data_IF_725966188061
#
_entry.id   IF_725966188061
#
_cell.length_a   1.000
_cell.length_b   1.000
_cell.length_c   1.000
_cell.angle_alpha   90.00
_cell.angle_beta   90.00
_cell.angle_gamma   90.00
#
_symmetry.space_group_name_H-M   'P 1'
#
loop_
_entity.id
_entity.type
_entity.pdbx_description
1 polymer ?
#
# COMPACT_ATOMS: atom_id res chain seq x y z
N UNK A 1 2.99 -12.59 -53.67
CA UNK A 1 3.43 -13.04 -52.43
C UNK A 1 2.37 -12.16 -51.29
N UNK A 2 1.49 -12.77 -50.58
CA UNK A 2 0.69 -12.20 -50.52
C UNK A 2 1.17 -11.35 -48.47
N UNK A 3 1.01 -10.39 -48.84
CA UNK A 3 1.48 -9.87 -47.20
C UNK A 3 0.31 -9.64 -46.59
N UNK A 4 -0.51 -11.03 -46.15
CA UNK A 4 -1.46 -10.42 -44.87
C UNK A 4 -1.69 -11.24 -44.35
N UNK A 5 -1.07 -11.16 -42.84
CA UNK A 5 -1.13 -11.77 -41.58
C UNK A 5 -0.32 -11.46 -40.46
N UNK A 6 0.54 -10.63 -40.89
CA UNK A 6 1.53 -10.10 -40.12
C UNK A 6 1.90 -8.60 -39.12
N UNK A 7 0.30 -7.90 -39.36
CA UNK A 7 0.56 -6.42 -39.09
C UNK A 7 0.06 -6.67 -37.25
N UNK A 8 -0.76 -8.02 -37.17
CA UNK A 8 -1.62 -7.96 -36.26
C UNK A 8 -0.42 -8.09 -34.54
N UNK A 9 0.82 -9.25 -35.20
CA UNK A 9 2.11 -9.16 -34.23
C UNK A 9 2.68 -8.32 -33.47
N UNK A 10 3.12 -6.88 -34.66
CA UNK A 10 3.50 -5.70 -34.25
C UNK A 10 3.21 -4.69 -33.04
N UNK A 11 1.86 -5.19 -32.68
CA UNK A 11 0.78 -4.15 -31.94
C UNK A 11 1.21 -5.09 -30.43
N UNK A 12 1.09 -6.23 -29.93
CA UNK A 12 0.95 -6.76 -29.08
C UNK A 12 2.58 -6.50 -28.22
N UNK A 13 3.54 -5.94 -28.71
CA UNK A 13 5.24 -5.91 -28.16
C UNK A 13 4.69 -4.91 -27.85
N UNK A 14 4.21 -3.92 -27.48
CA UNK A 14 4.47 -2.11 -27.32
C UNK A 14 3.40 -2.29 -26.13
N UNK A 15 2.67 -3.02 -25.69
CA UNK A 15 1.48 -3.11 -24.32
C UNK A 15 2.44 -3.30 -23.16
N UNK A 16 3.57 -3.82 -22.89
CA UNK A 16 4.46 -4.36 -21.75
C UNK A 16 4.76 -2.66 -20.79
N UNK A 17 3.68 -2.20 -20.74
CA UNK A 17 4.40 -1.16 -19.38
C UNK A 17 4.72 -2.08 -18.53
N UNK A 18 5.98 -1.66 -17.79
CA UNK A 18 6.28 -2.01 -16.49
C UNK A 18 5.42 -1.41 -15.50
N UNK A 19 4.30 -2.45 -14.43
CA UNK A 19 3.79 -1.70 -13.55
C UNK A 19 4.66 -1.60 -12.37
N UNK A 20 4.84 -0.06 -12.16
CA UNK A 20 5.86 0.62 -10.83
C UNK A 20 5.01 0.31 -9.68
N UNK A 21 4.69 -0.58 -8.85
CA UNK A 21 3.63 -0.74 -7.65
C UNK A 21 4.50 -0.55 -6.88
N UNK A 22 5.85 -0.88 -6.88
CA UNK A 22 6.70 -0.72 -5.32
C UNK A 22 7.50 0.53 -5.42
N UNK A 23 7.19 1.67 -6.25
CA UNK A 23 8.08 2.38 -6.35
C UNK A 23 8.29 3.62 -5.56
N UNK A 24 7.05 3.60 -4.37
CA UNK A 24 6.60 4.61 -3.59
C UNK A 24 6.62 3.77 -2.17
N UNK A 25 7.10 3.64 -1.35
CA UNK A 25 6.67 3.50 0.02
C UNK A 25 6.08 4.67 0.79
N UNK A 26 4.46 3.99 1.05
CA UNK A 26 3.34 5.07 1.62
C UNK A 26 3.95 5.91 3.21
N UNK A 27 3.71 6.89 2.89
CA UNK A 27 4.12 7.52 4.73
C UNK A 27 2.68 8.20 4.90
N UNK A 28 2.88 8.16 6.92
CA UNK A 28 1.40 9.30 6.99
C UNK A 28 2.05 10.61 6.87
N UNK A 29 0.53 10.71 6.52
CA UNK A 29 0.33 12.55 6.13
C UNK A 29 -0.19 13.61 7.53
N UNK A 30 0.76 13.10 8.38
CA UNK A 30 0.38 13.36 9.83
C UNK A 30 0.87 15.05 10.05
N UNK A 31 0.22 15.79 10.35
CA UNK A 31 0.98 17.26 10.71
C UNK A 31 1.68 16.98 12.68
N UNK A 32 2.74 16.86 12.67
CA UNK A 32 4.00 16.64 13.85
C UNK A 32 4.03 18.08 14.57
N UNK A 33 3.31 18.59 15.64
CA UNK A 33 2.87 19.26 16.37
C UNK A 33 4.28 20.19 17.02
N UNK A 34 4.35 21.54 16.81
CA UNK A 34 5.34 22.16 16.83
C UNK A 34 5.20 22.27 18.52
N UNK A 35 6.51 22.24 19.36
CA UNK A 35 7.04 21.85 20.63
C UNK A 35 7.60 23.46 20.75
N UNK A 36 6.93 24.61 21.62
CA UNK A 36 7.33 25.64 21.74
C UNK A 36 9.08 25.25 22.78
N UNK A 37 9.42 26.36 22.87
CA UNK A 37 11.08 26.44 23.66
C UNK A 37 10.59 26.38 24.94
N UNK A 38 9.56 27.12 25.59
CA UNK A 38 8.75 27.49 26.74
C UNK A 38 7.19 27.76 26.44
N UNK A 39 6.36 27.07 27.64
CA UNK A 39 4.95 27.32 27.63
C UNK A 39 4.87 28.52 28.42
N UNK A 40 4.30 30.03 28.22
CA UNK A 40 3.73 30.98 28.69
C UNK A 40 2.68 30.82 29.58
N UNK A 41 1.81 29.74 28.92
CA UNK A 41 0.29 29.99 29.99
C UNK A 41 -0.03 28.05 29.71
N UNK A 42 -1.16 28.32 30.67
CA UNK A 42 -1.90 26.63 30.93
C UNK A 42 -2.23 26.71 28.99
N UNK A 43 -3.10 27.62 28.98
CA UNK A 43 -3.71 27.19 27.72
C UNK A 43 -2.54 26.81 26.60
N UNK A 44 -1.48 27.08 26.51
CA UNK A 44 -0.07 26.76 25.34
C UNK A 44 -0.23 25.72 25.68
N UNK A 45 -0.69 25.16 27.29
CA UNK A 45 0.22 23.49 27.68
C UNK A 45 -0.93 22.52 27.19
N UNK A 46 -2.21 23.24 26.93
CA UNK A 46 -3.77 22.49 26.53
C UNK A 46 -3.91 22.40 25.52
N UNK A 47 -3.17 23.22 24.89
CA UNK A 47 -3.78 22.75 23.15
C UNK A 47 -2.19 21.97 22.72
N UNK A 48 -1.20 22.43 22.94
CA UNK A 48 -0.06 21.53 22.79
C UNK A 48 -0.44 20.30 22.82
N UNK A 49 -1.11 19.48 24.15
CA UNK A 49 -1.30 18.59 24.39
C UNK A 49 -2.56 17.77 23.49
N UNK A 50 -3.25 18.51 23.01
CA UNK A 50 -4.68 18.28 22.11
C UNK A 50 -4.15 18.05 21.01
N UNK A 51 -3.23 18.93 20.14
CA UNK A 51 -2.40 18.87 19.17
C UNK A 51 -1.34 17.06 19.28
N UNK A 52 -0.97 17.02 20.29
CA UNK A 52 -0.41 15.94 20.51
C UNK A 52 -1.10 14.13 20.12
N UNK A 53 -2.53 14.80 20.69
CA UNK A 53 -3.29 13.38 20.77
C UNK A 53 -3.59 13.41 19.57
N UNK A 54 -4.26 14.61 18.65
CA UNK A 54 -4.06 14.31 17.12
C UNK A 54 -3.44 13.45 16.81
N UNK A 55 -2.31 14.12 16.73
CA UNK A 55 -1.14 13.67 16.11
C UNK A 55 -0.42 12.04 16.30
N UNK A 56 -1.12 11.35 17.48
CA UNK A 56 -1.12 10.34 17.88
C UNK A 56 -2.18 9.44 17.28
N UNK A 57 -3.15 9.82 17.28
CA UNK A 57 -4.30 9.02 16.20
C UNK A 57 -4.09 9.20 14.88
N UNK A 58 -3.94 9.99 14.05
CA UNK A 58 -3.19 10.77 12.78
C UNK A 58 -2.57 8.69 12.57
N UNK A 59 -1.38 8.34 13.61
CA UNK A 59 -0.37 7.68 13.17
C UNK A 59 -0.72 6.88 13.68
N UNK A 60 -1.61 6.34 14.41
CA UNK A 60 -2.02 4.66 15.20
C UNK A 60 -3.07 4.42 13.24
N UNK A 61 -3.95 5.41 12.72
CA UNK A 61 -5.20 5.25 12.00
C UNK A 61 -4.14 4.59 10.63
N UNK A 62 -2.82 5.57 10.39
CA UNK A 62 -2.07 5.51 9.15
C UNK A 62 -1.14 3.68 9.61
N UNK A 63 -0.81 3.46 10.75
CA UNK A 63 -0.37 1.56 10.97
C UNK A 63 -1.39 0.71 10.78
N UNK A 64 -2.68 1.15 11.67
CA UNK A 64 -4.11 0.01 10.83
C UNK A 64 -4.28 -0.06 9.96
N UNK A 65 -3.96 1.13 8.42
CA UNK A 65 -4.22 0.81 7.64
C UNK A 65 -3.54 -0.44 6.63
N UNK A 66 -2.28 0.01 7.07
CA UNK A 66 -0.95 -0.72 6.10
C UNK A 66 -0.66 -2.12 6.86
N UNK A 67 -1.76 -2.38 8.20
CA UNK A 67 -1.56 -3.59 8.63
C UNK A 67 -2.61 -4.42 7.79
N UNK A 68 -3.80 -3.87 7.93
CA UNK A 68 -4.77 -4.50 7.21
C UNK A 68 -4.85 -4.99 5.64
N UNK A 69 -4.04 -3.54 4.90
CA UNK A 69 -3.37 -4.11 3.52
C UNK A 69 -2.20 -5.16 3.72
N UNK A 70 -1.45 -5.26 4.37
CA UNK A 70 -0.71 -6.47 5.26
C UNK A 70 -1.55 -7.54 4.69
N UNK A 71 -2.52 -7.77 5.50
CA UNK A 71 -3.40 -8.95 5.77
C UNK A 71 -3.66 -9.72 4.69
N UNK A 72 -4.25 -8.67 3.76
CA UNK A 72 -4.97 -8.82 2.35
C UNK A 72 -3.80 -9.19 1.90
N UNK A 73 -2.46 -8.96 1.53
CA UNK A 73 -1.53 -9.52 0.62
C UNK A 73 -0.78 -10.62 1.06
N UNK A 74 -1.45 -11.17 2.49
CA UNK A 74 -0.78 -12.45 2.99
C UNK A 74 -2.10 -13.20 2.38
N UNK A 75 -2.85 -12.77 2.74
CA UNK A 75 -4.51 -13.81 2.43
C UNK A 75 -4.43 -14.30 1.35
N UNK A 76 -4.01 -13.15 -0.03
CA UNK A 76 -3.91 -13.40 -1.36
C UNK A 76 -2.95 -14.48 -1.86
N UNK A 77 -1.70 -14.24 -1.28
CA UNK A 77 -0.64 -15.39 -1.23
C UNK A 77 -0.87 -16.52 -1.07
N UNK A 78 -1.46 -16.92 0.43
CA UNK A 78 -1.90 -17.95 1.02
C UNK A 78 -2.79 -19.08 0.24
N UNK A 79 -4.07 -17.95 -0.50
CA UNK A 79 -5.39 -18.65 -1.43
C UNK A 79 -4.08 -19.15 -2.94
N UNK A 80 -3.46 -18.54 -3.47
CA UNK A 80 -2.76 -18.89 -4.76
C UNK A 80 -1.99 -20.14 -4.15
N UNK A 81 -1.09 -20.00 -3.27
CA UNK A 81 -0.51 -21.71 -2.54
C UNK A 81 -1.71 -22.68 -2.60
N UNK A 82 -2.97 -22.31 -1.47
CA UNK A 82 -3.65 -23.50 -1.83
C UNK A 82 -4.40 -23.79 -3.19
N UNK A 83 -4.38 -22.93 -4.33
CA UNK A 83 -5.33 -23.36 -5.08
C UNK A 83 -3.69 -24.11 -6.18
N UNK A 84 -2.87 -23.89 -5.98
CA UNK A 84 -1.32 -24.60 -6.25
C UNK A 84 -1.43 -26.22 -6.02
N UNK A 85 -1.61 -26.16 -4.43
CA UNK A 85 -1.98 -27.25 -4.02
C UNK A 85 -2.87 -28.57 -4.07
N UNK A 86 -4.66 -27.39 -4.26
CA UNK A 86 -5.35 -28.20 -4.90
C UNK A 86 -5.13 -28.88 -6.46
N UNK A 87 -4.38 -28.00 -7.44
CA UNK A 87 -4.11 -27.95 -8.34
C UNK A 87 -3.50 -29.72 -8.80
N UNK A 88 -2.25 -29.50 -8.04
CA UNK A 88 -1.14 -30.63 -7.73
C UNK A 88 -1.85 -32.34 -7.50
N UNK A 89 -2.69 -31.98 -6.26
CA UNK A 89 -3.10 -32.78 -5.56
C UNK A 89 -4.17 -33.60 -5.97
N UNK A 90 -5.12 -33.04 -6.55
CA UNK A 90 -6.43 -33.28 -6.91
C UNK A 90 -6.65 -33.61 -8.27
N UNK A 91 -6.05 -32.84 -9.41
CA UNK A 91 -6.63 -32.06 -10.93
C UNK A 91 -5.85 -32.72 -11.96
N UNK A 92 -4.07 -33.16 -10.94
CA UNK A 92 -3.27 -33.64 -12.29
C UNK A 92 -3.14 -34.86 -12.37
N UNK A 93 -3.76 -35.38 -11.41
CA UNK A 93 -3.86 -36.63 -11.70
C UNK A 93 -5.20 -37.77 -12.54
#
# INVERSE_FOLDING_TARGET
MRYRHFIPLILVVFSSFPAFSDMFTPSPSCSKPYKPYEFTSQWQIDSFNDDVMRYKQCIADFVEEMNDASEKHLNAADDAIGEWNQFVNYELK
#
